data_IF_307503466763
#
_entry.id   IF_307503466763
#
_cell.length_a   1.000
_cell.length_b   1.000
_cell.length_c   1.000
_cell.angle_alpha   90.00
_cell.angle_beta   90.00
_cell.angle_gamma   90.00
#
_symmetry.space_group_name_H-M   'P 1'
#
loop_
_entity.id
_entity.type
_entity.pdbx_description
1 polymer ?
#
# COMPACT_ATOMS: atom_id res chain seq x y z
N UNK A 1 -7.78 -12.43 3.02
CA UNK A 1 -6.81 -11.67 3.89
C UNK A 1 -8.02 -11.12 4.80
N UNK A 2 -7.98 -10.58 6.16
CA UNK A 2 -9.41 -10.40 7.29
C UNK A 2 -8.77 -8.82 7.71
N UNK A 3 -9.59 -8.08 7.14
CA UNK A 3 -9.33 -6.48 7.89
C UNK A 3 -9.49 -6.56 9.23
N UNK A 4 -9.11 -5.69 10.01
CA UNK A 4 -9.20 -5.31 11.34
C UNK A 4 -10.56 -5.11 11.72
N UNK A 5 -11.41 -5.28 12.95
CA UNK A 5 -12.46 -4.74 13.49
C UNK A 5 -12.55 -3.20 14.02
N UNK A 6 -11.63 -3.06 14.09
CA UNK A 6 -11.14 -1.39 14.06
C UNK A 6 -10.93 -0.54 12.98
N UNK A 7 -10.84 -1.14 11.95
CA UNK A 7 -10.36 -0.40 10.53
C UNK A 7 -11.26 0.57 10.00
N UNK A 8 -13.10 0.51 10.10
CA UNK A 8 -14.10 1.38 9.71
C UNK A 8 -13.82 2.58 10.59
N UNK A 9 -13.47 2.56 12.00
CA UNK A 9 -13.32 3.37 12.74
C UNK A 9 -12.16 4.28 12.46
N UNK A 10 -11.15 4.16 12.09
CA UNK A 10 -9.81 4.50 12.07
C UNK A 10 -10.26 5.28 10.27
N UNK A 11 -10.64 4.72 9.53
CA UNK A 11 -10.97 5.27 8.45
C UNK A 11 -12.08 6.77 8.30
N UNK A 12 -12.92 6.59 9.35
CA UNK A 12 -13.65 7.48 9.29
C UNK A 12 -13.33 8.92 10.07
N UNK A 13 -12.18 8.33 10.98
CA UNK A 13 -11.35 9.28 11.83
C UNK A 13 -10.52 9.64 10.72
N UNK A 14 -9.99 9.31 9.79
CA UNK A 14 -8.88 9.80 8.80
C UNK A 14 -9.68 10.82 7.89
N UNK A 15 -11.04 9.99 7.33
CA UNK A 15 -11.85 11.18 6.93
C UNK A 15 -12.31 12.63 7.00
N UNK A 16 -12.53 12.24 8.08
CA UNK A 16 -12.63 13.36 8.76
C UNK A 16 -11.94 14.58 9.00
N UNK A 17 -10.70 14.06 8.87
CA UNK A 17 -9.02 15.07 9.55
C UNK A 17 -8.62 15.63 8.05
N UNK A 18 -8.42 14.34 7.08
CA UNK A 18 -7.91 14.75 5.93
C UNK A 18 -8.80 13.81 4.55
N UNK A 19 -10.03 14.74 3.99
CA UNK A 19 -10.51 13.92 2.97
C UNK A 19 -9.94 13.38 1.64
N UNK A 20 -8.69 13.62 1.48
CA UNK A 20 -7.80 13.07 0.54
C UNK A 20 -7.24 11.67 0.91
N UNK A 21 -6.44 12.04 2.49
CA UNK A 21 -6.06 10.27 2.93
C UNK A 21 -7.28 9.32 2.73
N UNK A 22 -8.71 9.78 3.03
CA UNK A 22 -9.80 8.51 3.44
C UNK A 22 -9.68 8.10 1.82
N UNK A 23 -9.65 9.10 0.77
CA UNK A 23 -9.99 8.67 -1.04
C UNK A 23 -9.30 7.56 -0.76
N UNK A 24 -7.77 7.85 -0.76
CA UNK A 24 -6.83 7.23 -1.11
C UNK A 24 -6.71 5.58 -0.33
N UNK A 25 -7.23 5.72 0.88
CA UNK A 25 -7.38 4.22 1.48
C UNK A 25 -8.68 3.83 0.82
N UNK A 26 -9.46 4.19 0.31
CA UNK A 26 -10.51 3.70 -0.33
C UNK A 26 -10.20 2.47 -1.32
N UNK A 27 -9.04 2.72 -1.57
CA UNK A 27 -8.36 1.58 -2.59
C UNK A 27 -6.84 0.92 -1.53
N UNK A 28 -6.85 0.65 -1.19
CA UNK A 28 -6.42 0.06 -0.03
C UNK A 28 -6.67 -0.82 0.37
N UNK A 29 -6.25 -2.16 0.91
CA UNK A 29 -6.69 -3.35 1.10
C UNK A 29 -5.96 -3.34 2.96
N UNK A 30 -5.86 -2.83 4.20
CA UNK A 30 -5.43 -3.26 5.57
C UNK A 30 -4.92 -4.66 5.75
N UNK A 31 -3.99 -4.62 6.26
CA UNK A 31 -3.85 -5.85 7.36
C UNK A 31 -2.98 -5.54 8.20
N UNK A 32 -3.02 -6.13 9.34
CA UNK A 32 -1.87 -6.53 10.69
C UNK A 32 -0.85 -7.91 10.38
N UNK A 33 0.15 -7.24 10.80
CA UNK A 33 1.06 -8.36 10.44
C UNK A 33 2.67 -8.17 11.42
N UNK A 34 2.74 -8.68 12.06
CA UNK A 34 3.67 -8.66 13.22
C UNK A 34 3.61 -6.92 13.89
N UNK A 35 2.48 -7.06 14.32
CA UNK A 35 1.96 -5.43 15.13
C UNK A 35 1.80 -4.32 14.47
N UNK A 36 2.26 -4.59 13.13
CA UNK A 36 1.99 -3.42 12.09
C UNK A 36 1.21 -3.83 11.72
N UNK A 37 0.61 -2.65 10.94
CA UNK A 37 -0.73 -2.47 10.20
C UNK A 37 0.03 -2.31 8.58
N UNK A 38 -0.42 -2.66 7.54
CA UNK A 38 0.16 -3.16 6.43
C UNK A 38 -0.84 -2.84 5.53
N UNK A 39 -0.43 -1.85 4.77
CA UNK A 39 -1.44 -1.33 3.34
C UNK A 39 -0.86 -1.78 2.23
N UNK A 40 -1.39 -2.42 1.40
CA UNK A 40 -1.71 -2.59 0.15
C UNK A 40 -2.60 -2.08 -0.51
N UNK A 41 -1.93 -1.32 -1.62
CA UNK A 41 -2.15 -0.41 -2.18
C UNK A 41 -3.30 -1.08 -3.61
N UNK A 42 -4.37 -0.74 -4.33
CA UNK A 42 -4.67 -1.60 -5.55
C UNK A 42 -4.10 -1.04 -6.57
N UNK A 43 -3.14 -0.17 -7.12
CA UNK A 43 -2.82 0.55 -8.09
C UNK A 43 -1.53 1.33 -7.44
N UNK A 44 -0.60 1.25 -8.49
CA UNK A 44 0.96 1.96 -8.16
C UNK A 44 0.38 3.20 -8.16
N UNK A 45 -0.21 3.92 -8.92
CA UNK A 45 -0.28 5.46 -8.91
C UNK A 45 -1.42 5.89 -7.27
N UNK A 46 -1.88 5.59 -6.71
CA UNK A 46 -2.35 5.37 -5.43
C UNK A 46 -1.23 5.64 -4.44
N UNK A 47 -0.57 4.25 -4.36
CA UNK A 47 0.75 4.24 -4.11
C UNK A 47 1.55 5.36 -3.77
N UNK A 48 2.21 5.88 -5.23
CA UNK A 48 2.85 7.19 -5.27
C UNK A 48 2.02 8.21 -4.62
N UNK A 49 0.67 9.09 -5.16
CA UNK A 49 0.13 9.41 -4.47
C UNK A 49 -0.11 9.82 -2.92
N UNK A 50 -0.33 8.65 -2.11
CA UNK A 50 0.26 8.29 -0.99
C UNK A 50 1.02 8.71 -0.15
N UNK A 51 2.39 8.58 -0.75
CA UNK A 51 3.55 8.94 -0.22
C UNK A 51 3.73 10.33 -0.38
N UNK A 52 3.45 10.86 -1.52
CA UNK A 52 3.50 12.40 -1.98
C UNK A 52 2.81 13.17 -1.24
N UNK A 53 1.30 12.79 -0.66
CA UNK A 53 0.59 13.12 0.22
C UNK A 53 0.64 13.79 1.42
N UNK A 54 1.79 12.76 2.09
CA UNK A 54 1.52 13.03 3.93
C UNK A 54 0.39 12.54 4.60
N UNK A 55 -0.36 11.40 3.72
CA UNK A 55 -1.29 10.92 4.41
C UNK A 55 -1.08 10.11 5.40
N UNK A 56 0.07 9.57 5.57
CA UNK A 56 0.36 8.66 6.75
C UNK A 56 0.48 9.29 8.09
N UNK A 57 0.73 10.52 7.78
CA UNK A 57 0.78 11.18 9.44
C UNK A 57 -0.88 11.49 10.00
N UNK A 58 -1.50 11.31 9.20
CA UNK A 58 -3.11 11.62 9.46
C UNK A 58 -3.55 10.27 9.67
N UNK A 59 -3.26 9.42 9.14
CA UNK A 59 -3.41 8.24 9.64
C UNK A 59 -3.15 7.34 10.92
N UNK A 60 -1.55 7.91 11.54
CA UNK A 60 -1.00 7.33 12.26
C UNK A 60 -1.66 7.92 13.51
N UNK A 61 -1.93 9.57 13.56
CA UNK A 61 -2.88 10.08 14.66
C UNK A 61 -3.95 9.93 14.62
N UNK A 62 -5.15 9.30 13.91
CA UNK A 62 -6.50 8.81 13.69
C UNK A 62 -6.06 7.50 14.71
N UNK A 63 -5.52 6.33 14.18
CA UNK A 63 -4.99 5.23 14.85
C UNK A 63 -4.72 5.40 16.39
N UNK A 64 -3.66 6.32 16.72
CA UNK A 64 -3.36 6.78 17.75
C UNK A 64 -4.49 7.11 19.04
N UNK A 65 -5.39 7.87 18.13
CA UNK A 65 -6.49 8.86 19.21
C UNK A 65 -7.45 7.93 19.52
N UNK A 66 -7.57 6.24 18.34
CA UNK A 66 -8.64 5.41 18.86
C UNK A 66 -8.16 3.89 19.46
N UNK A 67 -6.48 4.24 20.02
CA UNK A 67 -5.81 3.38 20.95
C UNK A 67 -4.73 1.96 19.87
N UNK A 68 -4.99 2.31 19.12
CA UNK A 68 -4.30 1.47 18.03
C UNK A 68 -3.02 2.04 17.90
N UNK A 69 -1.73 2.24 18.17
CA UNK A 69 -0.78 3.14 17.54
C UNK A 69 0.19 1.83 16.90
N UNK A 70 0.00 1.22 15.87
CA UNK A 70 0.62 0.72 15.27
C UNK A 70 0.95 1.17 14.46
N UNK A 71 2.75 1.00 13.73
CA UNK A 71 3.35 1.32 12.80
C UNK A 71 2.45 1.34 11.19
N UNK A 72 2.54 2.27 10.69
CA UNK A 72 1.89 1.52 8.57
C UNK A 72 3.41 1.69 8.42
N UNK A 73 2.80 0.71 7.56
CA UNK A 73 3.86 0.22 6.52
C UNK A 73 2.88 -0.17 5.30
N UNK A 74 3.71 0.58 3.83
CA UNK A 74 3.14 0.71 2.63
C UNK A 74 3.72 -0.61 2.16
N UNK A 75 3.15 -1.61 1.44
CA UNK A 75 3.48 -2.65 0.71
C UNK A 75 3.03 -1.67 -1.11
N UNK A 76 3.82 -2.56 -2.18
CA UNK A 76 3.22 -2.32 -3.05
C UNK A 76 2.53 -3.20 -3.72
N UNK A 77 1.64 -3.63 -4.65
CA UNK A 77 0.86 -4.53 -4.41
C UNK A 77 1.85 -6.16 -5.32
N UNK A 78 1.77 -6.77 -4.75
CA UNK A 78 2.43 -7.67 -5.14
C UNK A 78 2.68 -8.16 -7.00
N UNK A 79 3.54 -7.79 -7.57
CA UNK A 79 4.01 -7.32 -8.73
C UNK A 79 3.69 -9.30 -9.06
N UNK A 80 2.68 -9.45 -9.65
CA UNK A 80 2.52 -11.07 -9.80
C UNK A 80 4.11 -10.78 -10.92
N UNK A 81 4.89 -11.58 -10.18
CA UNK A 81 6.39 -11.96 -10.84
C UNK A 81 5.84 -12.70 -12.63
N UNK A 82 5.64 -12.16 -13.59
CA UNK A 82 6.42 -11.76 -14.82
C UNK A 82 7.26 -11.85 -15.34
N UNK A 83 8.34 -12.38 -15.00
CA UNK A 83 10.11 -13.27 -15.22
C UNK A 83 9.48 -13.57 -16.58
N UNK A 84 9.90 -13.12 -17.88
CA UNK A 84 10.67 -13.25 -18.84
C UNK A 84 9.90 -12.99 -20.08
N UNK A 85 10.93 -12.41 -20.67
CA UNK A 85 11.18 -13.06 -22.24
C UNK A 85 12.81 -13.48 -21.99
N UNK A 86 12.62 -14.62 -22.40
CA UNK A 86 13.63 -15.59 -22.68
C UNK A 86 14.90 -14.71 -23.52
N UNK A 87 15.91 -13.66 -23.25
CA UNK A 87 17.42 -13.36 -23.64
C UNK A 87 17.48 -14.44 -24.55
N UNK A 88 17.32 -15.13 -25.80
CA UNK A 88 18.01 -15.87 -26.58
C UNK A 88 18.92 -15.40 -27.38
N UNK A 89 19.95 -14.92 -26.55
CA UNK A 89 21.18 -14.27 -27.21
C UNK A 89 21.52 -15.22 -28.39
N UNK A 90 21.50 -15.40 -29.32
CA UNK A 90 21.87 -16.04 -31.13
C UNK A 90 23.13 -15.92 -31.03
N UNK A 91 24.04 -16.28 -31.15
CA UNK A 91 25.44 -16.11 -31.47
C UNK A 91 25.55 -16.25 -32.80
N UNK A 92 25.71 -14.86 -33.96
CA UNK A 92 26.03 -15.17 -35.49
C UNK A 92 26.86 -15.87 -35.75
N UNK A 93 27.31 -16.61 -35.67
CA UNK A 93 28.43 -17.93 -36.27
C UNK A 93 28.27 -17.64 -37.96
N UNK A 94 29.71 -16.42 -37.85
CA UNK A 94 29.67 -16.12 -39.91
C UNK A 94 30.76 -17.09 -39.96
N UNK A 95 30.55 -18.35 -41.03
CA UNK A 95 30.86 -19.35 -42.00
C UNK A 95 31.47 -18.93 -43.39
N UNK A 96 32.06 -18.14 -43.68
CA UNK A 96 32.61 -18.17 -45.39
C UNK A 96 33.57 -16.96 -45.81
#
# INVERSE_FOLDING_TARGET
MTQPDWWPQVLAATSKRRIAAGMLLAHATPTVHDGALQLEFDRDDVAAAWEESGAQAALEGAMAYLGHPNPVRVSAPATAENRAPDEAATPVTISR
#
